data_IF_790125169936
#
_entry.id   IF_790125169936
#
_cell.length_a   1.000
_cell.length_b   1.000
_cell.length_c   1.000
_cell.angle_alpha   90.00
_cell.angle_beta   90.00
_cell.angle_gamma   90.00
#
_symmetry.space_group_name_H-M   'P 1'
#
loop_
_entity.id
_entity.type
_entity.pdbx_description
1 polymer ?
#
# COMPACT_ATOMS: atom_id res chain seq x y z
N UNK A 1 0.10 -4.35 3.84
CA UNK A 1 -0.46 -2.18 4.18
C UNK A 1 -0.10 -1.98 2.74
N UNK A 2 -0.98 -1.28 2.20
CA UNK A 2 -0.68 -0.57 1.26
C UNK A 2 -0.65 0.89 1.22
N UNK A 3 0.53 1.49 0.49
CA UNK A 3 0.35 3.28 0.65
C UNK A 3 -0.62 4.14 -0.19
N UNK A 4 -1.00 5.07 0.35
CA UNK A 4 -1.32 6.09 -0.16
C UNK A 4 -1.41 6.29 -2.09
N UNK A 5 -0.17 6.45 -2.43
CA UNK A 5 0.25 6.69 -3.71
C UNK A 5 -0.32 5.45 -4.61
N UNK A 6 -0.03 4.01 -4.43
CA UNK A 6 -0.30 3.29 -4.80
C UNK A 6 -2.16 3.11 -5.16
N UNK A 7 -2.81 3.41 -4.11
CA UNK A 7 -4.14 3.37 -3.63
C UNK A 7 -4.72 5.09 -4.79
N UNK A 8 -4.02 5.85 -4.86
CA UNK A 8 -4.08 7.10 -5.89
C UNK A 8 -3.96 6.38 -7.26
N UNK A 9 -3.07 5.49 -7.23
CA UNK A 9 -2.47 5.38 -8.84
C UNK A 9 -3.29 4.19 -9.08
N UNK A 10 -3.59 3.79 -8.82
CA UNK A 10 -5.04 2.02 -8.87
C UNK A 10 -6.20 2.86 -9.54
N UNK A 11 -6.88 3.78 -8.75
CA UNK A 11 -8.22 4.44 -9.02
C UNK A 11 -7.98 5.88 -9.73
N UNK A 12 -6.75 6.01 -10.61
CA UNK A 12 -6.32 6.93 -11.74
C UNK A 12 -6.43 6.02 -13.17
N UNK A 13 -5.75 4.84 -12.69
CA UNK A 13 -5.39 4.07 -14.28
C UNK A 13 -6.66 2.37 -13.63
N UNK A 14 -7.59 2.04 -14.11
CA UNK A 14 -8.11 0.61 -13.80
C UNK A 14 -7.30 -0.26 -14.69
N UNK A 15 -7.24 -1.35 -14.68
CA UNK A 15 -6.22 -2.28 -14.76
C UNK A 15 -4.18 -1.89 -14.59
N UNK A 16 -4.36 -0.96 -14.32
CA UNK A 16 -2.85 -0.66 -13.85
C UNK A 16 -2.01 -1.55 -13.21
N UNK A 17 -1.05 -1.72 -12.91
CA UNK A 17 0.06 -2.54 -11.68
C UNK A 17 -0.66 -2.19 -10.60
N UNK A 18 -0.23 -0.63 -10.20
CA UNK A 18 -1.27 -0.42 -9.04
C UNK A 18 -2.40 -1.32 -8.26
N UNK A 19 -3.37 -1.23 -9.80
CA UNK A 19 -4.31 -1.50 -9.47
C UNK A 19 -5.03 -2.88 -9.04
N UNK A 20 -3.90 -4.05 -10.11
CA UNK A 20 -3.75 -5.18 -10.21
C UNK A 20 -3.19 -5.88 -8.76
N UNK A 21 -1.93 -5.39 -8.12
CA UNK A 21 -1.33 -5.52 -6.78
C UNK A 21 -2.79 -5.44 -5.93
N UNK A 22 -3.31 -3.96 -5.76
CA UNK A 22 -4.88 -3.88 -4.51
C UNK A 22 -5.58 -4.97 -4.56
N UNK A 23 -5.99 -5.31 -6.00
CA UNK A 23 -7.08 -6.42 -6.35
C UNK A 23 -6.31 -7.82 -5.44
N UNK A 24 -5.11 -8.32 -5.91
CA UNK A 24 -4.69 -9.48 -5.74
C UNK A 24 -3.99 -9.29 -3.76
N UNK A 25 -4.16 -8.33 -3.12
CA UNK A 25 -4.05 -8.20 -2.10
C UNK A 25 -5.28 -8.26 -1.44
N UNK A 26 -6.45 -7.90 -1.70
CA UNK A 26 -7.38 -8.20 -1.27
C UNK A 26 -8.34 -9.42 -1.34
N UNK A 27 -7.71 -10.40 -2.48
CA UNK A 27 -8.70 -11.42 -2.94
C UNK A 27 -7.63 -12.99 -1.92
N UNK A 28 -6.07 -12.39 -1.61
CA UNK A 28 -5.80 -13.61 -1.54
C UNK A 28 -5.03 -12.93 -0.11
N UNK A 29 -4.75 -11.53 0.56
CA UNK A 29 -4.29 -11.15 1.59
C UNK A 29 -5.25 -10.28 2.64
N UNK A 30 -4.61 -10.65 3.96
CA UNK A 30 -5.12 -9.51 4.72
C UNK A 30 -5.32 -8.23 4.24
N UNK A 31 -5.44 -7.16 4.21
CA UNK A 31 -5.50 -5.52 3.94
C UNK A 31 -5.60 -5.43 5.15
N UNK A 32 -4.24 -4.82 5.99
CA UNK A 32 -4.69 -3.88 6.99
C UNK A 32 -3.79 -2.02 6.21
N UNK A 33 -5.19 -1.34 7.01
CA UNK A 33 -4.73 -0.26 6.16
C UNK A 33 -4.95 0.73 7.64
N UNK A 34 -3.46 1.70 8.05
CA UNK A 34 -3.43 3.10 8.81
C UNK A 34 -4.96 4.38 8.82
N UNK A 35 -5.40 4.72 9.53
CA UNK A 35 -5.98 5.70 9.80
C UNK A 35 -5.67 6.71 8.84
N UNK A 36 -3.93 7.16 8.87
CA UNK A 36 -3.42 8.09 7.94
C UNK A 36 -3.59 8.28 6.77
N UNK A 37 -3.26 7.07 6.60
CA UNK A 37 -3.43 6.61 4.83
C UNK A 37 -4.95 6.37 4.21
N UNK A 38 -6.01 6.82 4.80
CA UNK A 38 -7.21 6.76 4.39
C UNK A 38 -7.40 8.08 4.66
N UNK A 39 -6.56 9.16 5.75
CA UNK A 39 -7.41 10.32 5.37
C UNK A 39 -6.48 10.86 4.38
N UNK A 40 -5.02 10.74 3.89
CA UNK A 40 -3.97 11.10 2.89
C UNK A 40 -4.71 10.81 1.84
N UNK A 41 -5.14 9.55 1.45
CA UNK A 41 -5.67 9.03 0.29
C UNK A 41 -6.93 10.35 -0.10
N UNK A 42 -7.76 10.26 0.81
CA UNK A 42 -8.75 11.73 0.43
C UNK A 42 -8.40 13.01 0.40
N UNK A 43 -7.34 13.19 0.58
CA UNK A 43 -6.35 15.01 1.07
C UNK A 43 -5.98 14.89 -0.48
N UNK A 44 -5.63 13.64 -0.85
CA UNK A 44 -4.32 13.89 -1.73
C UNK A 44 -5.91 13.96 -3.48
N UNK A 45 -6.79 12.72 -3.32
CA UNK A 45 -7.96 12.65 -4.80
C UNK A 45 -8.70 14.49 -4.42
N UNK A 46 -8.92 14.54 -2.74
CA UNK A 46 -9.87 16.13 -3.21
C UNK A 46 -9.12 17.08 -3.92
N UNK A 47 -8.02 17.36 -3.02
CA UNK A 47 -7.02 18.55 -3.97
C UNK A 47 -6.28 18.20 -5.04
N UNK A 48 -5.86 16.80 -6.09
CA UNK A 48 -5.22 16.83 -7.33
C UNK A 48 -6.07 16.15 -8.36
N UNK A 49 -7.27 15.42 -7.72
CA UNK A 49 -8.29 14.44 -8.55
C UNK A 49 -9.46 14.60 -8.19
N UNK A 50 -10.24 16.31 -8.21
CA UNK A 50 -11.46 16.04 -7.26
C UNK A 50 -12.35 15.37 -8.26
N UNK A 51 -12.42 15.08 -9.02
CA UNK A 51 -13.27 13.98 -10.34
C UNK A 51 -13.07 12.91 -9.61
N UNK A 52 -12.16 11.89 -9.05
CA UNK A 52 -12.20 10.80 -8.39
C UNK A 52 -12.12 10.51 -7.34
N UNK A 53 -12.84 11.52 -6.48
CA UNK A 53 -13.15 11.24 -5.14
C UNK A 53 -14.12 10.57 -4.85
N UNK A 54 -15.45 10.38 -5.58
CA UNK A 54 -16.31 9.21 -5.43
C UNK A 54 -15.95 7.79 -6.04
N UNK A 55 -14.60 8.00 -6.99
CA UNK A 55 -14.07 6.62 -7.01
C UNK A 55 -13.61 5.86 -6.32
N UNK A 56 -12.77 6.40 -5.16
CA UNK A 56 -12.22 6.80 -3.97
C UNK A 56 -13.48 5.94 -2.81
N UNK A 57 -13.95 6.80 -3.03
CA UNK A 57 -15.62 5.89 -1.92
C UNK A 57 -16.22 4.80 -1.78
N UNK A 58 -15.99 4.66 -3.63
CA UNK A 58 -16.43 3.19 -3.75
C UNK A 58 -15.54 2.29 -3.82
N UNK A 59 -14.25 2.36 -4.08
CA UNK A 59 -13.14 1.76 -3.77
C UNK A 59 -12.69 1.26 -2.11
N UNK A 60 -13.06 2.06 -1.56
CA UNK A 60 -12.85 1.99 0.45
C UNK A 60 -14.22 1.06 0.42
N UNK A 61 -15.18 1.58 -0.05
CA UNK A 61 -16.49 0.92 0.44
C UNK A 61 -16.61 -0.57 0.27
N UNK A 62 -15.79 -1.15 -0.99
CA UNK A 62 -16.07 -2.44 -1.69
C UNK A 62 -14.60 -3.48 -0.55
N UNK A 63 -13.65 -2.52 0.08
CA UNK A 63 -12.21 -3.78 -0.18
C UNK A 63 -12.42 -3.90 1.41
N UNK A 64 -12.15 -5.25 1.67
CA UNK A 64 -11.84 -5.59 3.11
C UNK A 64 -10.47 -5.42 3.72
N UNK A 65 -10.66 -4.25 4.40
CA UNK A 65 -9.54 -3.96 5.40
C UNK A 65 -9.94 -3.93 7.00
N UNK A 66 -8.69 -4.23 7.81
CA UNK A 66 -8.95 -3.92 9.18
C UNK A 66 -8.06 -2.37 9.02
N UNK A 67 -8.78 -1.45 9.78
CA UNK A 67 -8.38 -0.07 9.93
C UNK A 67 -7.38 -0.24 11.17
N UNK A 68 -6.37 0.22 11.74
CA UNK A 68 -5.74 0.46 12.57
C UNK A 68 -5.40 1.76 12.88
N UNK A 69 -5.20 2.82 14.45
CA UNK A 69 -4.77 3.59 14.02
C UNK A 69 -3.36 3.66 13.87
N UNK A 70 -2.95 5.19 12.96
CA UNK A 70 -1.47 5.66 13.13
C UNK A 70 -0.72 5.90 13.61
N UNK A 71 0.22 5.20 14.23
CA UNK A 71 1.30 5.83 15.58
C UNK A 71 2.52 6.97 15.59
N UNK A 72 2.32 7.77 16.22
CA UNK A 72 3.41 8.71 16.43
C UNK A 72 4.82 8.31 17.26
N UNK A 73 4.75 7.33 17.80
CA UNK A 73 5.69 6.93 18.23
C UNK A 73 6.50 5.39 17.62
N UNK A 74 7.90 5.85 17.45
CA UNK A 74 8.94 4.72 17.02
C UNK A 74 10.04 5.12 17.07
N UNK A 75 10.86 4.42 16.99
CA UNK A 75 12.52 4.20 16.92
C UNK A 75 12.86 4.15 16.06
N UNK A 76 12.75 3.92 14.70
CA UNK A 76 13.18 4.04 13.34
C UNK A 76 12.88 5.48 12.93
N UNK A 77 13.52 6.08 12.96
CA UNK A 77 13.29 7.46 11.70
C UNK A 77 13.46 7.10 10.77
N UNK A 78 12.57 8.05 9.89
CA UNK A 78 12.85 8.18 8.48
C UNK A 78 13.04 9.76 7.95
N UNK A 79 13.66 9.85 6.70
CA UNK A 79 13.81 11.38 6.73
C UNK A 79 12.20 12.25 6.19
N UNK A 80 11.00 11.46 5.54
CA UNK A 80 9.89 12.11 5.98
C UNK A 80 9.72 12.07 7.00
N UNK A 81 9.03 13.39 7.66
CA UNK A 81 8.29 13.40 9.23
C UNK A 81 7.07 12.98 8.94
N UNK A 82 6.43 13.20 7.22
CA UNK A 82 4.72 13.20 7.46
C UNK A 82 4.52 11.78 7.61
N UNK A 83 5.06 10.85 6.98
CA UNK A 83 4.78 9.36 6.46
C UNK A 83 5.15 8.42 7.47
N UNK A 84 6.11 9.31 8.25
CA UNK A 84 6.39 8.70 9.98
C UNK A 84 5.66 7.70 10.75
N UNK A 85 4.46 8.00 10.94
CA UNK A 85 3.60 7.57 11.42
C UNK A 85 2.80 6.29 10.57
N UNK A 86 2.71 6.48 9.40
CA UNK A 86 2.68 4.98 8.52
C UNK A 86 3.57 3.88 8.54
N UNK A 87 4.94 4.07 8.80
CA UNK A 87 5.79 3.42 9.36
C UNK A 87 5.92 2.56 10.47
N UNK A 88 5.59 3.44 11.45
CA UNK A 88 5.39 3.21 13.11
C UNK A 88 4.14 1.91 13.12
N UNK A 89 3.08 2.65 12.35
CA UNK A 89 1.95 1.56 12.58
C UNK A 89 2.54 0.16 11.92
N UNK A 90 2.70 0.64 10.60
CA UNK A 90 3.33 -1.19 9.70
C UNK A 90 3.99 -1.80 11.11
N UNK A 91 5.24 -1.54 11.67
CA UNK A 91 5.90 -2.06 12.43
C UNK A 91 5.09 -2.40 14.01
N UNK A 92 4.18 -1.23 14.59
CA UNK A 92 3.23 -1.85 15.57
C UNK A 92 2.33 -2.89 15.17
N UNK A 93 1.77 -3.24 14.47
CA UNK A 93 0.96 -3.98 13.91
C UNK A 93 1.59 -5.17 12.94
N UNK A 94 2.78 -5.29 12.88
CA UNK A 94 3.48 -6.57 12.84
C UNK A 94 3.23 -6.78 11.17
N UNK A 95 2.90 -5.46 10.93
CA UNK A 95 2.76 -6.03 9.06
C UNK A 95 3.47 -6.53 8.61
N UNK A 96 3.55 -7.96 7.61
CA UNK A 96 4.37 -8.89 7.08
C UNK A 96 5.02 -7.95 5.80
N UNK A 97 4.30 -7.15 5.29
CA UNK A 97 4.24 -6.16 3.66
C UNK A 97 4.01 -5.06 3.44
N UNK A 98 4.76 -4.47 3.05
CA UNK A 98 4.46 -3.13 3.17
C UNK A 98 4.78 -2.35 1.51
N UNK A 99 3.61 -1.91 0.53
CA UNK A 99 3.61 -2.04 -0.66
C UNK A 99 3.63 -0.17 -1.16
N UNK A 100 4.62 0.28 -1.30
CA UNK A 100 4.79 1.49 -1.78
C UNK A 100 6.16 1.81 -2.60
N UNK A 101 5.22 3.19 -3.54
CA UNK A 101 6.74 3.53 -4.06
C UNK A 101 7.20 4.79 -3.78
N UNK A 102 7.44 4.94 -2.79
CA UNK A 102 7.99 5.93 -2.14
C UNK A 102 9.95 5.52 -1.62
N UNK A 103 10.22 6.43 -2.24
CA UNK A 103 12.33 6.15 -2.37
C UNK A 103 12.47 6.05 -0.78
N UNK A 104 12.02 7.10 0.29
CA UNK A 104 12.21 7.00 1.58
C UNK A 104 11.59 6.17 2.75
N UNK A 105 10.86 5.09 2.30
CA UNK A 105 10.71 3.89 2.44
C UNK A 105 11.61 2.52 2.05
N UNK A 106 11.50 2.90 0.78
CA UNK A 106 12.45 1.96 0.19
C UNK A 106 14.04 1.92 0.53
N UNK A 107 14.47 3.20 1.03
CA UNK A 107 15.83 3.30 1.43
C UNK A 107 15.95 2.68 3.17
N UNK A 108 15.02 2.37 3.33
CA UNK A 108 15.04 1.90 4.71
C UNK A 108 15.56 0.65 4.95
N UNK A 109 16.67 0.04 5.85
CA UNK A 109 17.24 -0.94 6.54
C UNK A 109 16.40 -1.69 7.66
N UNK A 110 15.38 -2.12 7.54
CA UNK A 110 14.47 -2.50 8.74
C UNK A 110 14.20 -4.00 8.11
N UNK A 111 13.88 -4.90 9.56
CA UNK A 111 13.95 -6.65 9.14
C UNK A 111 12.31 -6.72 8.95
N UNK A 112 11.47 -5.59 9.57
CA UNK A 112 10.14 -5.98 9.12
C UNK A 112 9.22 -4.83 9.46
N UNK A 113 8.10 -4.27 8.70
CA UNK A 113 7.82 -4.84 7.29
C UNK A 113 8.84 -5.04 6.27
N UNK A 114 8.59 -5.86 5.29
CA UNK A 114 8.97 -6.01 3.85
C UNK A 114 8.32 -5.00 3.28
N UNK A 115 9.10 -3.95 2.90
CA UNK A 115 9.16 -2.67 1.79
C UNK A 115 9.46 -3.50 0.39
N UNK A 116 8.21 -3.41 -0.11
CA UNK A 116 8.67 -3.15 -2.04
C UNK A 116 7.37 -2.09 -2.67
N UNK A 117 8.22 -1.96 -3.72
CA UNK A 117 7.11 -1.64 -5.23
C UNK A 117 6.40 -2.57 -5.57
N UNK A 118 4.89 -1.93 -6.00
CA UNK A 118 3.74 -3.00 -7.11
C UNK A 118 5.01 -3.98 -7.97
N UNK A 119 6.13 -3.45 -8.71
CA UNK A 119 6.46 -4.79 -9.37
C UNK A 119 7.49 -5.44 -8.70
N UNK A 120 7.40 -5.49 -7.48
CA UNK A 120 8.50 -6.14 -6.85
C UNK A 120 7.75 -7.49 -6.06
N UNK A 121 6.30 -6.01 -5.44
CA UNK A 121 5.00 -7.37 -4.94
C UNK A 121 4.77 -8.53 -6.21
N UNK A 122 4.63 -8.00 -7.46
CA UNK A 122 4.33 -9.00 -8.30
C UNK A 122 5.37 -10.19 -8.31
N UNK A 123 6.42 -9.55 -8.45
CA UNK A 123 7.74 -10.19 -8.73
C UNK A 123 7.67 -11.76 -7.84
N UNK A 124 7.74 -11.13 -6.03
CA UNK A 124 7.88 -12.03 -5.00
C UNK A 124 6.67 -12.75 -5.06
N UNK A 125 5.66 -12.40 -5.45
CA UNK A 125 3.75 -13.32 -4.00
C UNK A 125 3.61 -13.79 -5.72
N UNK A 126 3.60 -13.20 -6.48
CA UNK A 126 2.84 -13.59 -7.76
C UNK A 126 3.66 -14.48 -8.33
N UNK A 127 3.10 -16.13 -8.43
CA UNK A 127 4.05 -16.73 -9.06
C UNK A 127 3.75 -16.68 -10.14
N UNK A 128 4.80 -16.83 -11.45
CA UNK A 128 4.79 -17.19 -12.69
C UNK A 128 4.53 -18.84 -12.30
N UNK A 129 3.50 -18.94 -13.31
CA UNK A 129 3.60 -20.59 -13.82
C UNK A 129 4.71 -20.85 -14.19
N UNK A 130 5.56 -21.80 -13.36
CA UNK A 130 6.82 -22.38 -14.65
C UNK A 130 6.24 -23.07 -15.48
N UNK A 131 6.71 -22.40 -16.62
CA UNK A 131 6.62 -22.69 -18.06
C UNK A 131 6.33 -24.14 -18.63
N UNK A 132 5.42 -24.42 -19.03
CA UNK A 132 5.43 -26.07 -19.23
C UNK A 132 6.59 -26.79 -20.18
N UNK A 133 7.12 -27.74 -19.23
CA UNK A 133 8.71 -28.38 -19.62
C UNK A 133 6.99 -29.43 -20.64
N UNK A 134 7.24 -29.33 -22.11
CA UNK A 134 7.12 -29.79 -22.94
C UNK A 134 7.84 -31.29 -23.55
N UNK A 135 7.51 -32.55 -23.09
CA UNK A 135 8.48 -33.40 -23.48
C UNK A 135 8.94 -33.66 -24.69
#
# INVERSE_FOLDING_TARGET
MVDTNVIISAILNEGSLPDMVLNEVCENHELILCDYIISESYDVAKKRFPMKVQVLDKLFAKLSFELVPASRQGEIQMGDIKDQPILNAAIEYNIDVFVTGDKHFLELDIEAPQICTPSEYMNLFIRKEPSPCFP
#
